data_IF_066673553720
#
_entry.id   IF_066673553720
#
_cell.length_a   1.000
_cell.length_b   1.000
_cell.length_c   1.000
_cell.angle_alpha   90.00
_cell.angle_beta   90.00
_cell.angle_gamma   90.00
#
_symmetry.space_group_name_H-M   'P 1'
#
loop_
_entity.id
_entity.type
_entity.pdbx_description
1 polymer ?
#
# COMPACT_ATOMS: atom_id res chain seq x y z
N UNK A 1 -2.45 -0.66 -54.01
CA UNK A 1 -3.55 -1.16 -54.14
C UNK A 1 -3.55 -2.79 -53.86
N UNK A 2 -3.46 -2.88 -52.43
CA UNK A 2 -4.48 -3.36 -51.37
C UNK A 2 -5.11 -4.44 -51.56
N UNK A 3 -5.15 -6.10 -50.61
CA UNK A 3 -5.89 -7.06 -51.02
C UNK A 3 -6.17 -6.94 -49.51
N UNK A 4 -7.40 -6.75 -49.14
CA UNK A 4 -8.43 -7.58 -48.65
C UNK A 4 -8.55 -7.49 -47.03
N UNK A 5 -8.75 -6.54 -46.17
CA UNK A 5 -9.18 -7.17 -44.71
C UNK A 5 -10.88 -7.93 -45.14
N UNK A 6 -11.21 -9.19 -44.09
CA UNK A 6 -12.66 -9.20 -43.73
C UNK A 6 -11.85 -9.39 -42.15
N UNK A 7 -13.20 -9.28 -41.34
CA UNK A 7 -13.05 -8.84 -40.06
C UNK A 7 -13.53 -9.48 -38.93
N UNK A 8 -13.23 -9.17 -38.29
CA UNK A 8 -13.52 -10.20 -36.45
C UNK A 8 -14.99 -9.61 -35.98
N UNK A 9 -15.52 -10.67 -35.41
CA UNK A 9 -16.35 -11.01 -34.67
C UNK A 9 -16.54 -10.09 -33.52
N UNK A 10 -17.56 -10.00 -33.15
CA UNK A 10 -18.02 -8.63 -32.03
C UNK A 10 -17.73 -9.64 -31.01
N UNK A 11 -17.52 -8.79 -29.90
CA UNK A 11 -17.78 -9.06 -28.60
C UNK A 11 -19.23 -8.79 -28.23
N UNK A 12 -20.10 -9.87 -26.67
CA UNK A 12 -21.48 -9.18 -26.90
C UNK A 12 -21.28 -7.93 -25.48
N UNK A 13 -22.23 -7.04 -26.17
CA UNK A 13 -22.43 -6.35 -24.70
C UNK A 13 -23.22 -6.65 -23.35
N UNK A 14 -23.17 -5.73 -22.37
CA UNK A 14 -23.96 -5.77 -21.07
C UNK A 14 -24.97 -6.64 -20.38
N UNK A 15 -24.71 -6.54 -19.34
CA UNK A 15 -25.91 -6.92 -18.49
C UNK A 15 -25.72 -6.26 -17.14
N UNK A 16 -25.89 -4.77 -16.95
CA UNK A 16 -27.01 -4.11 -15.36
C UNK A 16 -26.31 -4.84 -14.11
N UNK A 17 -26.46 -4.12 -12.67
CA UNK A 17 -25.92 -3.75 -11.60
C UNK A 17 -27.15 -4.83 -10.74
N UNK A 18 -26.43 -5.47 -9.98
CA UNK A 18 -27.35 -6.88 -8.63
C UNK A 18 -27.45 -5.74 -7.48
N UNK A 19 -28.78 -5.43 -7.21
CA UNK A 19 -29.29 -4.98 -6.41
C UNK A 19 -29.11 -5.05 -4.95
N UNK A 20 -29.01 -4.43 -3.76
CA UNK A 20 -28.78 -4.82 -2.70
C UNK A 20 -29.92 -5.82 -1.91
N UNK A 21 -29.42 -5.95 -0.68
CA UNK A 21 -30.36 -6.66 0.33
C UNK A 21 -29.75 -6.59 2.19
N UNK A 22 -30.02 -6.89 2.89
CA UNK A 22 -30.81 -5.54 3.60
C UNK A 22 -30.13 -5.32 5.16
N UNK A 23 -30.88 -4.47 5.58
CA UNK A 23 -30.67 -3.76 7.02
C UNK A 23 -30.68 -4.32 7.86
N UNK A 24 -29.88 -4.01 9.17
CA UNK A 24 -30.23 -3.79 10.26
C UNK A 24 -30.26 -2.46 11.46
N UNK A 25 -31.52 -1.87 12.04
CA UNK A 25 -32.25 -1.07 12.26
C UNK A 25 -31.99 -1.60 14.06
N UNK A 26 -31.20 -0.73 15.05
CA UNK A 26 -31.82 -1.15 16.39
C UNK A 26 -31.44 0.56 16.91
N UNK A 27 -32.65 0.33 17.74
CA UNK A 27 -33.39 1.64 18.84
C UNK A 27 -32.19 2.11 19.52
N UNK A 28 -32.34 3.81 20.09
CA UNK A 28 -31.78 4.31 20.67
C UNK A 28 -32.24 4.27 21.92
N UNK A 29 -32.13 4.62 22.97
CA UNK A 29 -32.87 5.39 24.37
C UNK A 29 -31.81 5.98 25.10
N UNK A 30 -32.28 7.55 25.99
CA UNK A 30 -31.47 7.91 26.57
C UNK A 30 -31.85 8.24 27.60
N UNK A 31 -31.21 8.44 28.91
CA UNK A 31 -31.44 9.39 30.06
C UNK A 31 -30.01 9.56 31.27
N UNK A 32 -30.03 10.64 31.84
CA UNK A 32 -29.73 11.47 33.42
C UNK A 32 -28.65 10.74 33.51
N UNK A 33 -27.70 11.61 34.34
CA UNK A 33 -27.51 13.19 34.82
C UNK A 33 -27.69 13.36 36.26
N UNK A 34 -26.82 13.03 37.16
CA UNK A 34 -26.15 13.96 38.18
C UNK A 34 -24.57 13.95 38.45
N UNK A 35 -24.32 14.73 39.64
CA UNK A 35 -23.19 14.83 40.74
C UNK A 35 -21.57 14.58 40.45
N UNK A 36 -20.96 16.15 40.62
CA UNK A 36 -19.55 16.57 40.21
C UNK A 36 -19.41 16.60 41.87
N UNK A 37 -18.28 15.65 42.17
CA UNK A 37 -17.26 16.08 43.59
C UNK A 37 -15.94 16.27 43.43
N UNK A 38 -15.43 17.00 43.99
CA UNK A 38 -14.10 18.12 43.69
C UNK A 38 -12.86 16.93 44.05
N UNK A 39 -12.30 16.23 43.31
CA UNK A 39 -11.13 15.24 44.03
C UNK A 39 -10.39 15.07 43.12
N UNK A 40 -9.04 15.46 44.03
CA UNK A 40 -7.47 14.76 42.93
C UNK A 40 -6.79 16.06 42.20
N UNK A 41 -5.89 16.44 42.06
CA UNK A 41 -4.88 17.06 41.11
C UNK A 41 -4.29 15.76 40.68
N UNK A 42 -4.67 15.66 39.57
CA UNK A 42 -4.22 14.43 38.51
C UNK A 42 -2.83 15.23 38.45
N UNK A 43 -1.67 14.22 38.69
CA UNK A 43 -0.14 14.89 38.51
C UNK A 43 -0.50 13.86 37.31
N UNK A 44 0.21 14.85 36.10
CA UNK A 44 0.56 14.71 35.30
C UNK A 44 1.31 13.56 34.75
N UNK A 45 1.21 12.90 34.08
CA UNK A 45 1.66 11.69 34.10
C UNK A 45 2.85 12.42 33.24
N UNK A 46 4.70 11.84 33.23
CA UNK A 46 5.66 12.43 32.66
C UNK A 46 5.23 12.40 30.86
N UNK A 47 6.18 13.46 30.30
CA UNK A 47 5.85 12.72 28.56
C UNK A 47 6.37 11.79 28.10
N UNK A 48 5.11 10.75 27.88
CA UNK A 48 5.63 9.66 26.76
C UNK A 48 6.67 10.26 25.89
N UNK A 49 7.77 10.01 25.91
CA UNK A 49 8.85 9.96 25.14
C UNK A 49 8.02 9.24 23.93
N UNK A 50 8.37 9.73 22.76
CA UNK A 50 7.52 9.79 21.56
C UNK A 50 8.88 8.40 20.69
N UNK A 51 8.35 7.10 20.80
CA UNK A 51 9.13 5.85 19.96
C UNK A 51 9.33 6.04 18.95
N UNK A 52 10.52 6.26 18.04
CA UNK A 52 10.29 6.34 16.80
C UNK A 52 9.88 4.56 16.18
N UNK A 53 9.12 4.78 14.93
CA UNK A 53 9.02 3.72 14.03
C UNK A 53 10.22 2.79 14.12
N UNK A 54 11.09 2.56 14.24
CA UNK A 54 12.27 1.55 14.31
C UNK A 54 12.47 1.08 15.55
N UNK A 55 11.89 1.96 16.32
CA UNK A 55 12.14 1.51 18.13
C UNK A 55 11.30 0.66 17.88
N UNK A 56 9.85 0.72 17.28
CA UNK A 56 8.63 -0.03 17.24
C UNK A 56 8.57 -1.11 16.81
N UNK A 57 9.67 -1.22 15.94
CA UNK A 57 9.66 -2.44 14.80
C UNK A 57 10.74 -3.42 15.91
N UNK A 58 12.14 -3.06 16.23
CA UNK A 58 13.05 -3.43 16.90
C UNK A 58 12.91 -4.24 17.94
N UNK A 59 11.70 -3.62 18.89
CA UNK A 59 11.33 -3.71 20.28
C UNK A 59 11.54 -5.50 20.35
N UNK A 60 12.36 -5.73 21.09
CA UNK A 60 11.95 -7.51 21.46
C UNK A 60 11.11 -7.88 22.50
N UNK A 61 10.43 -8.77 21.77
CA UNK A 61 9.24 -9.56 22.72
C UNK A 61 9.48 -10.43 24.28
N UNK A 62 9.22 -10.41 25.08
CA UNK A 62 9.34 -11.08 26.09
C UNK A 62 9.72 -12.40 25.90
N UNK A 63 10.49 -13.04 26.51
CA UNK A 63 10.91 -14.99 26.13
C UNK A 63 9.60 -15.52 26.59
N UNK A 64 8.65 -14.94 27.09
CA UNK A 64 7.30 -15.61 27.59
C UNK A 64 5.89 -14.99 26.20
N UNK A 65 6.81 -14.55 25.50
CA UNK A 65 6.04 -14.35 24.49
C UNK A 65 5.15 -15.41 23.54
N UNK A 66 4.18 -15.56 23.48
CA UNK A 66 3.04 -16.62 22.91
C UNK A 66 3.25 -16.65 22.02
N UNK A 67 3.88 -15.43 20.85
CA UNK A 67 3.70 -15.60 19.37
C UNK A 67 5.12 -14.99 18.62
N UNK A 68 6.15 -15.55 18.15
CA UNK A 68 7.02 -14.91 17.37
C UNK A 68 7.05 -14.64 16.31
N UNK A 69 6.97 -13.43 15.56
CA UNK A 69 7.31 -12.99 14.25
C UNK A 69 8.70 -12.47 13.65
N UNK A 70 8.93 -13.38 13.03
CA UNK A 70 9.87 -13.21 11.78
C UNK A 70 9.55 -12.78 10.51
N UNK A 71 10.83 -11.16 10.36
CA UNK A 71 10.42 -11.16 8.71
C UNK A 71 11.88 -11.30 8.01
N UNK A 72 11.71 -11.68 7.00
CA UNK A 72 12.96 -11.97 6.16
C UNK A 72 12.72 -11.05 4.28
N UNK A 73 13.71 -11.02 4.42
CA UNK A 73 14.02 -10.58 2.64
C UNK A 73 14.39 -11.29 2.16
N UNK A 74 13.89 -11.98 0.76
CA UNK A 74 13.99 -12.64 0.42
C UNK A 74 14.14 -12.80 -1.13
N UNK A 75 14.86 -12.75 -1.99
CA UNK A 75 15.63 -12.41 -3.57
C UNK A 75 14.27 -13.51 -3.89
N UNK A 76 13.60 -12.97 -4.84
CA UNK A 76 12.69 -13.66 -5.49
C UNK A 76 13.35 -14.53 -7.49
N UNK A 77 13.91 -12.43 -7.71
CA UNK A 77 14.56 -12.76 -9.41
C UNK A 77 16.03 -12.16 -9.08
N UNK A 78 16.61 -13.15 -9.27
CA UNK A 78 16.73 -14.60 -9.85
C UNK A 78 16.28 -15.31 -8.46
N UNK A 79 15.74 -16.17 -8.88
CA UNK A 79 15.50 -16.94 -7.48
C UNK A 79 16.16 -18.03 -6.34
N UNK A 80 16.73 -17.19 -5.06
CA UNK A 80 17.31 -17.41 -4.09
C UNK A 80 17.23 -18.74 -3.79
N UNK A 81 18.18 -19.54 -2.89
CA UNK A 81 17.99 -20.75 -2.15
C UNK A 81 16.55 -20.61 -1.57
N UNK A 82 16.46 -19.52 -0.17
CA UNK A 82 15.00 -19.59 0.20
C UNK A 82 14.54 -18.95 0.09
N UNK A 83 14.11 -18.42 -1.25
CA UNK A 83 13.29 -18.04 -2.44
C UNK A 83 12.31 -19.58 -2.81
N UNK A 84 12.92 -21.07 -3.19
CA UNK A 84 12.97 -22.10 -3.88
C UNK A 84 12.56 -22.37 -2.56
N UNK A 85 12.93 -22.96 -1.54
CA UNK A 85 12.58 -23.45 0.14
C UNK A 85 11.00 -22.99 0.54
N UNK A 86 11.18 -21.67 0.18
CA UNK A 86 9.58 -21.23 0.62
C UNK A 86 8.55 -20.89 -0.25
N UNK A 87 8.70 -21.40 -1.40
CA UNK A 87 7.87 -21.24 -2.87
C UNK A 87 6.83 -21.65 -2.34
N UNK A 88 6.22 -22.84 -1.96
CA UNK A 88 5.56 -23.57 -2.23
C UNK A 88 4.31 -23.11 -0.66
N UNK A 89 4.96 -23.01 0.59
CA UNK A 89 4.56 -22.01 1.44
C UNK A 89 3.92 -20.63 1.24
N UNK A 90 4.31 -19.95 0.49
CA UNK A 90 4.17 -18.71 0.00
C UNK A 90 3.21 -18.71 -0.74
N UNK A 91 3.39 -19.49 -2.27
CA UNK A 91 1.97 -19.96 -2.71
C UNK A 91 0.56 -20.36 -2.03
N UNK A 92 1.01 -20.83 -1.58
CA UNK A 92 -0.12 -21.60 -0.14
C UNK A 92 -0.97 -20.39 0.62
N UNK A 93 -0.43 -19.40 1.18
CA UNK A 93 -0.95 -18.06 1.48
C UNK A 93 -1.71 -17.27 0.32
N UNK A 94 -0.70 -17.34 -1.01
CA UNK A 94 -1.42 -16.27 -2.26
C UNK A 94 -2.38 -16.99 -2.11
N UNK A 95 -2.55 -18.66 -2.37
CA UNK A 95 -4.33 -19.00 -2.83
C UNK A 95 -5.09 -18.53 -1.91
N UNK A 96 -4.91 -19.00 -1.02
CA UNK A 96 -6.03 -18.49 0.18
C UNK A 96 -6.32 -17.29 0.13
N UNK A 97 -5.44 -16.53 -0.34
CA UNK A 97 -5.64 -14.60 -0.34
C UNK A 97 -6.73 -14.82 -1.15
N UNK A 98 -6.52 -14.95 -2.31
CA UNK A 98 -7.47 -15.01 -4.03
C UNK A 98 -8.37 -15.57 -3.85
N UNK A 99 -8.58 -16.53 -3.17
CA UNK A 99 -10.25 -17.14 -2.60
C UNK A 99 -10.67 -16.50 -1.70
N UNK A 100 -10.19 -16.08 -0.96
CA UNK A 100 -11.04 -15.14 0.19
C UNK A 100 -11.45 -13.98 -0.06
N UNK A 101 -10.49 -13.07 -0.50
CA UNK A 101 -10.49 -11.32 -0.78
C UNK A 101 -11.02 -11.10 -2.25
N UNK A 102 -10.12 -11.96 -2.95
CA UNK A 102 -11.17 -11.59 -4.35
C UNK A 102 -11.61 -12.74 -4.89
N UNK A 103 -12.25 -13.48 -4.29
CA UNK A 103 -13.53 -13.90 -4.35
C UNK A 103 -13.29 -15.08 -6.00
N UNK A 104 -12.05 -15.75 -5.98
CA UNK A 104 -11.60 -16.58 -7.09
C UNK A 104 -11.91 -17.73 -6.71
N UNK A 105 -12.20 -18.77 -7.93
CA UNK A 105 -12.36 -20.18 -7.82
C UNK A 105 -11.91 -20.82 -7.36
N UNK A 106 -11.69 -22.13 -6.50
CA UNK A 106 -10.47 -22.50 -5.70
C UNK A 106 -9.28 -23.03 -6.54
N UNK A 107 -10.05 -23.31 -8.33
CA UNK A 107 -8.93 -23.85 -9.29
C UNK A 107 -8.34 -23.17 -9.95
N UNK A 108 -8.97 -21.74 -10.30
CA UNK A 108 -8.20 -20.65 -10.60
C UNK A 108 -6.75 -20.16 -9.83
N UNK A 109 -6.43 -20.13 -9.08
CA UNK A 109 -5.17 -19.58 -8.57
C UNK A 109 -4.36 -20.84 -8.63
N UNK A 110 -3.39 -20.36 -9.94
CA UNK A 110 -2.57 -22.17 -10.29
C UNK A 110 -0.69 -21.00 -9.71
N UNK A 111 0.13 -22.17 -9.31
CA UNK A 111 1.61 -21.84 -9.19
C UNK A 111 1.82 -21.02 -10.39
N UNK A 112 1.56 -21.09 -11.78
CA UNK A 112 2.17 -20.97 -13.19
C UNK A 112 1.96 -19.44 -12.82
N UNK A 113 0.65 -19.16 -12.65
CA UNK A 113 0.09 -17.79 -12.36
C UNK A 113 0.46 -17.28 -11.02
N UNK A 114 0.61 -17.71 -10.00
CA UNK A 114 1.47 -17.14 -9.09
C UNK A 114 2.94 -16.59 -9.19
N UNK A 115 3.61 -17.50 -9.94
CA UNK A 115 5.21 -17.33 -10.74
C UNK A 115 5.28 -15.86 -11.61
N UNK A 116 4.43 -16.61 -12.36
CA UNK A 116 3.92 -15.19 -13.60
C UNK A 116 4.14 -14.13 -13.19
N UNK A 117 3.19 -13.79 -12.52
CA UNK A 117 2.54 -12.64 -11.50
C UNK A 117 3.44 -11.75 -10.50
N UNK A 118 3.84 -12.72 -9.67
CA UNK A 118 4.48 -12.10 -8.26
C UNK A 118 6.12 -12.66 -8.22
N UNK A 119 6.71 -13.72 -9.19
CA UNK A 119 8.20 -13.72 -8.61
C UNK A 119 8.91 -13.53 -9.71
N UNK A 120 8.56 -13.88 -11.14
CA UNK A 120 9.14 -13.22 -11.96
C UNK A 120 9.27 -11.97 -12.58
N UNK A 121 10.37 -11.26 -12.41
CA UNK A 121 10.69 -9.80 -12.62
C UNK A 121 11.56 -9.49 -13.55
N UNK A 122 10.99 -8.77 -14.52
CA UNK A 122 11.68 -8.57 -16.05
C UNK A 122 13.48 -7.22 -15.12
N UNK A 123 13.42 -7.15 -13.91
CA UNK A 123 14.12 -6.39 -13.18
C UNK A 123 15.67 -7.17 -13.20
N UNK A 124 16.93 -6.79 -13.81
CA UNK A 124 18.15 -7.62 -13.81
C UNK A 124 18.78 -7.58 -12.23
N UNK A 125 19.21 -8.17 -12.11
CA UNK A 125 19.92 -8.15 -10.53
C UNK A 125 21.10 -6.85 -10.86
N UNK A 126 21.36 -5.96 -9.81
CA UNK A 126 22.39 -5.19 -9.95
C UNK A 126 22.64 -4.75 -8.64
N UNK A 127 24.50 -5.03 -8.30
CA UNK A 127 24.68 -4.38 -7.19
C UNK A 127 25.97 -2.99 -7.16
N UNK A 128 25.91 -2.13 -6.95
CA UNK A 128 26.67 -1.34 -6.97
C UNK A 128 27.70 -0.89 -5.48
N UNK A 129 28.96 -0.38 -5.57
CA UNK A 129 29.46 0.06 -4.11
C UNK A 129 29.21 0.75 -3.36
N UNK A 130 28.17 1.64 -3.68
CA UNK A 130 26.90 2.65 -2.47
C UNK A 130 25.75 2.03 -2.64
N UNK A 131 25.65 0.62 -3.27
CA UNK A 131 24.23 0.12 -2.67
C UNK A 131 24.16 -0.74 -1.92
N UNK A 132 22.58 -1.13 -1.69
CA UNK A 132 22.38 -2.03 -0.53
C UNK A 132 23.28 -3.56 -0.36
N UNK A 133 23.47 -3.75 0.52
CA UNK A 133 24.16 -5.15 0.78
C UNK A 133 23.59 -6.24 0.15
N UNK A 134 21.97 -6.57 0.43
CA UNK A 134 20.78 -7.09 -0.48
C UNK A 134 20.79 -7.07 -1.72
N UNK A 135 21.79 -6.02 -2.82
CA UNK A 135 21.78 -5.75 -4.04
C UNK A 135 20.59 -4.81 -4.36
N UNK A 136 20.17 -4.78 -5.67
CA UNK A 136 18.79 -3.71 -5.95
C UNK A 136 18.38 -5.79 -7.25
N UNK A 137 16.88 -4.99 -7.43
CA UNK A 137 16.14 -6.38 -8.21
C UNK A 137 14.83 -6.45 -7.24
N UNK A 138 13.82 -7.83 -7.49
CA UNK A 138 13.04 -8.19 -6.59
C UNK A 138 12.73 -8.96 -5.95
N UNK A 139 11.90 -8.89 -4.59
CA UNK A 139 12.37 -9.35 -3.60
C UNK A 139 10.78 -9.86 -2.85
N UNK A 140 10.62 -10.59 -1.99
CA UNK A 140 9.70 -10.86 -0.71
C UNK A 140 9.94 -10.36 0.12
N UNK A 141 9.49 -9.70 0.96
CA UNK A 141 9.31 -9.71 2.35
C UNK A 141 8.56 -10.67 3.10
N UNK A 142 9.17 -11.75 3.78
CA UNK A 142 8.54 -12.71 3.87
C UNK A 142 8.43 -12.67 5.55
N UNK A 143 6.69 -12.62 6.10
CA UNK A 143 6.17 -12.52 7.05
C UNK A 143 5.91 -13.80 8.05
N UNK A 144 7.04 -14.52 9.14
CA UNK A 144 6.75 -15.72 9.21
C UNK A 144 6.31 -15.37 10.95
N UNK A 145 5.39 -16.14 11.62
CA UNK A 145 4.61 -16.19 12.54
C UNK A 145 4.33 -17.72 13.34
N UNK A 146 5.73 -17.97 13.91
CA UNK A 146 5.58 -19.67 15.13
C UNK A 146 5.92 -20.19 13.90
N UNK A 147 7.08 -19.73 13.05
CA UNK A 147 7.27 -20.51 11.57
C UNK A 147 6.59 -21.52 10.55
N UNK A 148 5.77 -20.42 10.38
CA UNK A 148 4.26 -20.17 9.16
C UNK A 148 4.72 -18.96 8.57
N UNK A 149 4.41 -18.71 7.10
CA UNK A 149 4.47 -17.35 6.75
C UNK A 149 2.79 -17.26 6.80
N UNK A 150 2.57 -15.79 7.02
CA UNK A 150 0.92 -15.46 7.58
C UNK A 150 0.96 -14.29 6.50
N UNK A 151 2.17 -13.61 5.64
CA UNK A 151 2.22 -12.30 4.88
C UNK A 151 3.13 -12.67 3.86
N UNK A 152 2.73 -12.09 2.72
CA UNK A 152 4.35 -11.75 1.79
C UNK A 152 3.97 -10.38 1.16
N UNK A 153 5.16 -9.49 1.32
CA UNK A 153 4.77 -8.13 0.25
C UNK A 153 5.87 -7.98 -0.64
N UNK A 154 5.52 -8.33 -1.82
CA UNK A 154 6.02 -8.00 -3.17
C UNK A 154 6.54 -6.96 -3.27
N UNK A 155 7.54 -6.56 -3.07
CA UNK A 155 8.74 -5.61 -3.69
C UNK A 155 9.79 -5.35 -4.36
N UNK A 156 10.16 -4.43 -5.02
CA UNK A 156 11.35 -3.81 -5.60
C UNK A 156 12.27 -3.15 -4.98
N UNK A 157 13.34 -3.46 -4.84
CA UNK A 157 14.63 -3.00 -4.30
C UNK A 157 15.39 -1.91 -5.61
N UNK A 158 15.30 -0.71 -5.56
CA UNK A 158 16.00 0.27 -6.90
C UNK A 158 16.59 1.03 -6.42
N UNK A 159 17.60 1.89 -7.58
CA UNK A 159 18.91 2.79 -6.97
C UNK A 159 18.36 4.16 -6.23
N UNK A 160 16.84 4.21 -6.48
CA UNK A 160 16.69 5.81 -6.05
C UNK A 160 14.90 4.64 -4.71
N UNK A 161 14.61 3.86 -4.70
CA UNK A 161 13.49 3.76 -3.90
C UNK A 161 13.36 2.46 -3.64
N UNK A 162 12.48 1.92 -2.38
CA UNK A 162 11.45 0.76 -2.57
C UNK A 162 10.33 1.02 -3.10
N UNK A 163 10.00 -0.12 -4.21
CA UNK A 163 8.52 -0.12 -4.35
C UNK A 163 8.09 -1.41 -4.34
N UNK A 164 6.75 -1.28 -3.40
CA UNK A 164 5.66 -2.06 -3.46
C UNK A 164 4.79 -2.48 -4.21
N UNK A 165 5.33 -3.58 -4.57
CA UNK A 165 4.43 -4.35 -5.76
C UNK A 165 2.93 -5.00 -5.56
N UNK A 166 2.61 -6.08 -4.66
CA UNK A 166 2.01 -6.48 -4.28
C UNK A 166 1.91 -6.97 -2.53
N UNK A 167 0.96 -7.22 -2.02
CA UNK A 167 1.07 -7.84 -0.65
C UNK A 167 -0.68 -8.60 -0.51
N UNK A 168 -0.22 -10.34 -0.18
CA UNK A 168 -1.09 -11.22 -0.03
C UNK A 168 -0.71 -11.69 1.37
N UNK A 169 -1.61 -12.24 2.52
CA UNK A 169 -1.55 -12.61 3.56
C UNK A 169 -2.49 -13.52 3.75
N UNK A 170 -2.55 -14.69 4.86
CA UNK A 170 -3.52 -15.49 5.36
C UNK A 170 -4.74 -14.86 5.80
N UNK A 171 -5.85 -15.26 5.30
CA UNK A 171 -7.17 -14.76 6.17
C UNK A 171 -7.59 -14.51 7.42
N UNK A 172 -6.59 -15.51 8.47
CA UNK A 172 -7.04 -15.61 9.53
C UNK A 172 -6.06 -14.37 10.32
N UNK A 173 -5.44 -13.50 9.44
CA UNK A 173 -4.72 -12.01 9.62
C UNK A 173 -5.46 -10.86 9.19
N UNK A 174 -6.54 -11.18 8.81
CA UNK A 174 -7.61 -10.14 8.41
C UNK A 174 -7.62 -8.93 9.37
N UNK A 175 -7.65 -9.12 10.36
CA UNK A 175 -8.47 -8.52 11.71
C UNK A 175 -6.72 -7.58 12.25
N UNK A 176 -5.74 -8.34 11.63
CA UNK A 176 -3.97 -7.21 11.99
C UNK A 176 -3.73 -6.23 11.16
N UNK A 177 -4.69 -5.41 10.26
CA UNK A 177 -4.19 -4.45 9.41
C UNK A 177 -2.89 -4.76 8.68
N UNK A 178 -2.81 -5.76 8.26
CA UNK A 178 -1.13 -6.36 7.39
C UNK A 178 -0.79 -5.21 6.51
N UNK A 179 -1.94 -4.82 5.62
CA UNK A 179 -1.48 -3.33 4.36
C UNK A 179 -0.78 -1.99 5.28
N UNK A 180 -1.42 -1.94 6.28
CA UNK A 180 -0.94 -0.97 7.25
C UNK A 180 0.53 -0.97 7.78
N UNK A 181 0.55 -2.20 8.09
CA UNK A 181 2.00 -2.71 8.89
C UNK A 181 3.09 -3.18 7.96
N UNK A 182 2.85 -3.67 6.78
CA UNK A 182 4.24 -3.83 5.37
C UNK A 182 4.32 -2.24 5.26
N UNK A 183 3.14 -1.48 4.97
CA UNK A 183 3.70 -0.61 4.64
C UNK A 183 4.42 0.33 5.79
N UNK A 184 4.50 0.41 6.90
CA UNK A 184 5.14 0.89 7.82
C UNK A 184 6.57 -0.03 7.71
N UNK A 185 6.67 -0.95 7.58
CA UNK A 185 7.97 -2.49 7.70
C UNK A 185 8.61 -1.60 6.88
N UNK A 186 8.25 -1.59 5.34
CA UNK A 186 8.76 -0.89 4.21
C UNK A 186 9.90 0.07 4.40
N UNK A 187 9.03 1.11 4.87
CA UNK A 187 9.30 2.46 5.36
C UNK A 187 10.43 2.27 6.21
N UNK A 188 10.40 1.62 7.39
CA UNK A 188 11.56 1.45 8.21
C UNK A 188 12.69 0.87 7.04
N UNK A 189 12.40 0.11 6.16
CA UNK A 189 13.08 -0.39 5.48
C UNK A 189 14.13 0.47 4.40
N UNK A 190 12.93 1.16 3.85
CA UNK A 190 13.61 2.29 2.79
C UNK A 190 14.27 3.54 3.75
N UNK A 191 14.33 3.60 4.82
CA UNK A 191 15.29 4.47 5.84
C UNK A 191 16.51 3.78 5.69
N UNK A 192 16.48 2.24 6.70
CA UNK A 192 17.28 1.41 6.54
C UNK A 192 18.27 1.64 5.23
N UNK A 193 18.03 1.15 4.19
CA UNK A 193 18.27 1.24 3.14
C UNK A 193 19.45 2.24 2.71
N UNK A 194 18.27 3.68 3.14
CA UNK A 194 19.19 4.83 2.81
C UNK A 194 20.59 5.22 3.55
N UNK A 195 20.73 4.71 4.82
CA UNK A 195 21.77 4.55 5.43
C UNK A 195 23.33 3.95 4.81
N UNK A 196 22.40 3.08 3.86
CA UNK A 196 23.89 2.36 2.55
C UNK A 196 23.95 3.10 1.70
N UNK A 197 22.96 3.55 1.19
CA UNK A 197 22.55 4.15 -0.43
C UNK A 197 21.54 5.54 -0.37
N UNK A 198 22.24 6.61 -0.12
CA UNK A 198 22.04 7.90 0.12
C UNK A 198 20.82 8.34 -0.90
N UNK A 199 21.27 7.78 -2.59
CA UNK A 199 20.56 7.95 -3.42
C UNK A 199 18.57 7.54 -3.11
N UNK A 200 18.31 6.43 -2.59
CA UNK A 200 17.80 5.80 -2.02
C UNK A 200 17.18 6.11 -0.46
N UNK A 201 15.99 6.95 -1.30
CA UNK A 201 15.57 8.07 -0.59
C UNK A 201 13.66 8.28 -0.58
N UNK A 202 13.51 7.31 -1.64
CA UNK A 202 11.81 7.19 -1.88
C UNK A 202 10.84 5.50 -1.52
N UNK A 203 9.97 5.56 -0.83
CA UNK A 203 9.25 4.43 -0.92
C UNK A 203 8.39 4.58 -1.55
N UNK A 204 8.06 3.86 -2.81
CA UNK A 204 6.86 3.88 -3.73
C UNK A 204 5.78 3.17 -2.92
N UNK A 205 4.69 3.59 -2.87
CA UNK A 205 3.69 2.53 -2.04
C UNK A 205 2.61 2.00 -2.84
N UNK A 206 2.88 2.67 -4.58
CA UNK A 206 2.19 1.98 -5.27
C UNK A 206 0.91 3.44 -5.69
N UNK A 207 -0.53 2.66 -6.42
CA UNK A 207 -1.41 3.28 -6.94
C UNK A 207 -2.01 3.75 -5.21
N UNK A 208 -2.89 5.01 -5.74
CA UNK A 208 -3.56 6.43 -4.51
C UNK A 208 -4.61 6.00 -5.62
N UNK A 209 -6.40 5.52 -5.09
CA UNK A 209 -7.33 5.79 -5.41
C UNK A 209 -8.24 6.30 -4.74
N UNK A 210 -8.52 7.40 -4.62
CA UNK A 210 -9.08 8.10 -3.45
C UNK A 210 -10.47 7.61 -2.60
N UNK A 211 -11.85 7.44 -4.28
CA UNK A 211 -12.57 6.89 -3.69
C UNK A 211 -12.45 5.09 -3.43
N UNK A 212 -11.58 4.61 -3.35
CA UNK A 212 -11.53 3.03 -3.07
C UNK A 212 -10.96 3.08 -1.65
N UNK A 213 -12.12 2.34 -0.65
CA UNK A 213 -12.09 2.54 0.83
C UNK A 213 -10.87 1.42 1.26
N UNK A 214 -10.53 0.68 0.51
CA UNK A 214 -9.54 0.06 0.71
C UNK A 214 -7.84 0.58 0.33
N UNK A 215 -8.13 1.73 -0.31
CA UNK A 215 -6.87 2.46 -0.73
C UNK A 215 -6.72 3.50 0.54
N UNK A 216 -7.32 4.36 1.28
CA UNK A 216 -7.48 4.91 2.22
C UNK A 216 -6.61 5.24 3.02
N UNK A 217 -5.88 4.20 3.86
CA UNK A 217 -5.20 4.06 4.41
C UNK A 217 -3.94 5.08 4.04
N UNK A 218 -3.95 4.25 2.76
CA UNK A 218 -2.29 4.99 1.85
C UNK A 218 -2.18 6.69 2.12
N UNK A 219 -2.95 7.18 2.07
CA UNK A 219 -3.20 8.65 2.48
C UNK A 219 -3.43 9.37 3.80
N UNK A 220 -2.58 8.34 4.56
CA UNK A 220 -2.33 8.77 5.97
C UNK A 220 -0.98 8.64 6.36
N UNK A 221 0.19 8.20 5.41
CA UNK A 221 1.10 8.30 5.39
C UNK A 221 2.12 9.74 5.06
N UNK A 222 2.45 10.09 6.06
CA UNK A 222 4.12 11.54 5.86
C UNK A 222 5.13 11.04 5.91
N UNK A 223 6.24 11.87 5.51
CA UNK A 223 5.80 12.79 4.52
C UNK A 223 5.39 12.08 3.19
N UNK A 224 4.32 12.54 2.36
CA UNK A 224 3.88 11.68 1.06
C UNK A 224 3.37 12.83 -0.14
N UNK A 225 3.49 11.96 -1.46
CA UNK A 225 2.86 13.09 -2.51
C UNK A 225 2.57 11.93 -3.69
N UNK A 226 1.64 12.30 -4.17
CA UNK A 226 1.18 12.13 -5.45
C UNK A 226 1.12 12.62 -6.47
N UNK A 227 1.74 11.63 -7.01
CA UNK A 227 1.88 12.28 -8.78
C UNK A 227 0.65 12.59 -9.97
N UNK A 228 0.46 13.58 -9.96
CA UNK A 228 -0.75 14.06 -11.19
C UNK A 228 -0.55 13.24 -12.55
N UNK A 229 -1.72 12.60 -12.27
CA UNK A 229 -1.78 11.50 -13.69
C UNK A 229 -1.66 13.04 -14.93
N UNK A 230 -2.26 14.10 -14.85
CA UNK A 230 -2.12 15.28 -16.09
C UNK A 230 -1.06 16.18 -16.41
N UNK A 231 -0.76 16.17 -15.20
CA UNK A 231 0.83 16.98 -15.53
C UNK A 231 1.74 16.44 -15.24
N UNK A 232 2.05 15.00 -14.44
CA UNK A 232 3.24 14.24 -14.10
C UNK A 232 4.02 15.04 -13.32
N UNK A 233 3.52 16.21 -12.22
CA UNK A 233 3.93 16.66 -11.17
C UNK A 233 3.60 15.99 -9.75
N UNK A 234 4.85 15.90 -9.16
CA UNK A 234 4.64 15.43 -7.65
C UNK A 234 3.99 16.53 -7.06
N UNK A 235 2.81 16.05 -6.43
CA UNK A 235 2.12 17.12 -5.41
C UNK A 235 1.62 16.38 -4.02
N UNK A 236 2.38 17.28 -2.71
CA UNK A 236 2.28 16.64 -1.30
C UNK A 236 0.91 16.57 -0.98
N UNK A 237 0.63 15.45 -0.64
CA UNK A 237 -0.69 14.48 -0.08
C UNK A 237 -1.68 15.77 0.33
N UNK A 238 -1.01 16.08 1.40
CA UNK A 238 -1.98 17.13 2.03
C UNK A 238 -2.51 18.43 1.17
N UNK A 239 -2.23 18.56 0.35
CA UNK A 239 -2.43 19.64 -0.56
C UNK A 239 -3.60 18.63 -1.65
N UNK A 240 -3.88 17.35 -2.19
CA UNK A 240 -4.04 16.49 -2.99
C UNK A 240 -5.96 16.59 -2.38
N UNK A 241 -5.44 15.45 -0.72
CA UNK A 241 -6.74 14.89 -0.29
C UNK A 241 -8.39 16.11 -0.07
N UNK A 242 -8.01 17.31 0.43
CA UNK A 242 -8.85 18.36 0.53
C UNK A 242 -9.75 18.16 -0.75
N UNK A 243 -8.61 18.41 -1.94
CA UNK A 243 -9.78 18.66 -2.90
C UNK A 243 -10.15 17.55 -3.64
N UNK A 244 -10.02 16.20 -3.36
CA UNK A 244 -10.23 15.36 -3.82
C UNK A 244 -11.71 14.95 -2.74
N UNK A 245 -11.30 15.07 -1.89
CA UNK A 245 -12.95 14.78 -1.14
C UNK A 245 -13.26 16.05 -1.22
N UNK A 246 -13.65 17.07 -2.13
CA UNK A 246 -14.57 18.37 -2.14
C UNK A 246 -15.66 17.64 -3.63
N UNK A 247 -14.51 16.78 -4.32
CA UNK A 247 -15.07 16.39 -5.76
C UNK A 247 -15.76 15.00 -5.64
N UNK A 248 -15.52 14.16 -4.31
CA UNK A 248 -16.38 13.31 -4.14
C UNK A 248 -17.60 13.50 -3.20
N UNK A 249 -17.66 14.66 -2.88
CA UNK A 249 -18.79 14.90 -1.97
C UNK A 249 -20.26 15.10 -3.16
N UNK A 250 -21.58 14.58 -2.69
CA UNK A 250 -22.78 14.66 -3.35
C UNK A 250 -22.77 16.26 -3.67
N UNK A 251 -23.46 16.29 -5.12
CA UNK A 251 -24.32 17.97 -5.17
C UNK A 251 -25.29 18.29 -4.11
N UNK A 252 -25.00 18.89 -3.39
CA UNK A 252 -26.51 19.36 -2.87
C UNK A 252 -27.18 19.55 -3.78
N UNK A 253 -28.76 19.20 -3.68
CA UNK A 253 -29.57 19.02 -5.02
C UNK A 253 -30.17 20.54 -4.87
N UNK A 254 -30.13 21.33 -6.51
CA UNK A 254 -30.18 23.09 -6.69
C UNK A 254 -28.40 23.11 -7.00
N UNK A 255 -27.58 22.29 -6.93
CA UNK A 255 -25.55 23.20 -7.14
C UNK A 255 -25.58 22.64 -8.52
N UNK A 256 -25.67 23.54 -9.58
CA UNK A 256 -24.80 23.62 -10.78
C UNK A 256 -23.51 23.69 -10.92
N UNK A 257 -22.73 22.78 -11.04
CA UNK A 257 -21.13 23.28 -10.93
C UNK A 257 -20.79 24.32 -12.22
N UNK A 258 -20.54 25.00 -12.20
CA UNK A 258 -19.70 26.81 -12.90
C UNK A 258 -18.21 25.77 -12.79
N UNK A 259 -18.20 24.99 -14.54
CA UNK A 259 -16.72 24.68 -14.76
C UNK A 259 -16.19 26.66 -15.26
N UNK A 260 -15.38 26.67 -14.34
CA UNK A 260 -14.46 28.25 -14.61
C UNK A 260 -13.38 27.73 -15.15
N UNK A 261 -13.33 27.25 -16.48
CA UNK A 261 -11.99 27.41 -17.41
C UNK A 261 -10.99 28.10 -17.59
N UNK A 262 -11.15 29.44 -16.82
CA UNK A 262 -10.45 30.41 -17.37
C UNK A 262 -9.26 30.81 -15.86
N UNK A 263 -8.31 29.88 -15.78
CA UNK A 263 -7.49 30.14 -14.30
C UNK A 263 -6.08 30.58 -14.73
N UNK A 264 -5.39 31.04 -15.72
CA UNK A 264 -4.01 31.34 -16.15
C UNK A 264 -3.45 31.93 -14.89
N UNK A 265 -2.67 30.58 -14.98
CA UNK A 265 -1.13 30.69 -14.15
C UNK A 265 -0.03 30.38 -14.59
N UNK A 266 0.81 31.12 -14.77
CA UNK A 266 1.88 30.67 -15.91
C UNK A 266 2.93 30.31 -14.14
N UNK A 267 2.72 28.33 -14.36
CA UNK A 267 3.88 27.62 -14.12
C UNK A 267 5.12 28.40 -14.32
N UNK A 268 5.75 29.09 -13.62
CA UNK A 268 7.01 28.94 -13.58
C UNK A 268 7.38 27.51 -13.22
N UNK A 269 8.69 26.83 -13.70
CA UNK A 269 9.01 25.59 -13.56
C UNK A 269 9.42 25.27 -12.26
N UNK A 270 8.84 24.36 -11.91
CA UNK A 270 9.25 23.26 -10.83
C UNK A 270 8.61 21.94 -11.35
N UNK A 271 9.42 21.20 -12.19
CA UNK A 271 9.26 19.97 -12.79
C UNK A 271 10.81 19.21 -11.91
N UNK A 272 11.27 20.05 -10.84
CA UNK A 272 12.34 19.39 -9.79
C UNK A 272 11.77 18.37 -8.71
N UNK A 273 11.81 16.92 -8.74
CA UNK A 273 12.21 16.50 -7.54
C UNK A 273 12.38 17.23 -6.28
N UNK A 274 11.67 17.15 -4.83
CA UNK A 274 11.81 17.22 -3.84
C UNK A 274 13.38 17.17 -3.68
N UNK A 275 14.42 18.10 -2.51
CA UNK A 275 15.82 17.90 -2.66
C UNK A 275 16.06 16.62 -1.60
N UNK A 276 17.53 15.53 -2.15
CA UNK A 276 17.50 14.52 -2.14
C UNK A 276 18.12 14.07 -0.55
N UNK A 277 17.91 15.05 0.13
CA UNK A 277 18.40 15.11 1.92
C UNK A 277 17.03 14.74 3.12
N UNK A 278 15.57 14.26 2.40
CA UNK A 278 14.43 13.69 2.94
C UNK A 278 14.35 12.54 2.48
N UNK A 279 13.63 11.57 3.19
CA UNK A 279 13.36 10.30 2.87
C UNK A 279 11.33 10.35 2.62
N UNK A 280 10.92 10.17 1.80
CA UNK A 280 9.71 10.48 1.03
C UNK A 280 8.68 9.49 0.70
N UNK A 281 7.16 9.22 1.08
CA UNK A 281 6.31 8.40 0.27
C UNK A 281 6.16 8.76 -1.14
N UNK A 282 5.98 8.32 -2.41
CA UNK A 282 5.41 8.34 -3.41
C UNK A 282 4.23 7.56 -3.75
N UNK A 283 3.48 8.42 -4.39
CA UNK A 283 2.32 7.27 -4.74
C UNK A 283 1.48 7.74 -5.77
N UNK A 284 1.38 7.07 -7.00
CA UNK A 284 0.26 7.48 -8.24
C UNK A 284 -1.00 7.65 -7.99
N UNK A 285 -1.46 8.75 -8.25
CA UNK A 285 -3.11 9.37 -8.32
C UNK A 285 -3.85 8.50 -9.58
N UNK A 286 -4.90 7.85 -9.22
CA UNK A 286 -5.92 7.57 -10.40
C UNK A 286 -6.87 7.85 -10.05
N UNK A 287 -7.74 7.93 -10.99
CA UNK A 287 -9.38 8.29 -10.88
C UNK A 287 -10.37 7.86 -10.35
N UNK A 288 -9.90 6.53 -11.30
CA UNK A 288 -11.04 5.02 -10.91
C UNK A 288 -10.75 4.00 -11.65
N UNK A 289 -11.04 2.49 -10.83
CA UNK A 289 -10.81 2.03 -12.17
C UNK A 289 -11.72 1.94 -13.13
N UNK A 290 -11.28 1.97 -14.40
CA UNK A 290 -12.27 2.05 -15.54
C UNK A 290 -12.18 1.09 -15.92
#
# INVERSE_FOLDING_TARGET
>A
MELGRTPADPLPQGQRPAQGAPAAEGAAEAAGGRGLAPGSAHACAPPTQSRTLEDLIAESLPEDAKHRLEVRLVRSSPPSAQFKASFHASYQVYKLYQIAIHKDPPDKPSESQFRRFLCDSPLEEETAPDGPEAGYGSFHQQYWLDGRIVAVGVIDVLPTCVSSVYLYYHPDCAALSLGTYSALREIAFTRQLQGQSPKLCYYYLGFYIHSCPKMRYKGQYRPSDLLCPETYAWVPIEQCVPRLESRLRPLQPGHRRRVNVNGGRTLSDRTAAPPFLSWRTLQLLQWAYN
#
